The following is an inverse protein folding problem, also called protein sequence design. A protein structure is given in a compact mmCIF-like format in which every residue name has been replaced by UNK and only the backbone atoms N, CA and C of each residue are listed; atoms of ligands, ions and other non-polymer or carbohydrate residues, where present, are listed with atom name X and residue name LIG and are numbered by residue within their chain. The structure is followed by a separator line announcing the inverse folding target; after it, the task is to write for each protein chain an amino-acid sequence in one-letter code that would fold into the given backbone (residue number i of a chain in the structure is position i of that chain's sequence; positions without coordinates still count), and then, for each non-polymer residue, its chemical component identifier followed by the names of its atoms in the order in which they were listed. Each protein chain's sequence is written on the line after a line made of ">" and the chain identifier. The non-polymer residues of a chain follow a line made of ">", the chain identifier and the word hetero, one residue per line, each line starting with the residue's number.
data_IF_035887788648
#
_entry.id   IF_035887788648
#
_cell.length_a   1.000
_cell.length_b   1.000
_cell.length_c   1.000
_cell.angle_alpha   90.00
_cell.angle_beta   90.00
_cell.angle_gamma   90.00
#
_symmetry.space_group_name_H-M   'P 1'
#
loop_
_entity.id
_entity.type
_entity.pdbx_description
1 polymer ?
#
# COMPACT_ATOMS: atom_id res chain seq x y z
N UNK A 1 -59.98 -36.03 -24.90
CA UNK A 1 -60.04 -34.38 -23.63
C UNK A 1 -58.98 -34.95 -23.28
N UNK A 2 -58.01 -34.00 -23.10
CA UNK A 2 -56.49 -34.68 -22.69
C UNK A 2 -55.99 -33.16 -21.44
N UNK A 3 -56.26 -32.97 -20.25
CA UNK A 3 -55.83 -31.88 -19.46
C UNK A 3 -54.10 -31.22 -19.64
N UNK A 4 -53.61 -30.98 -19.62
CA UNK A 4 -52.26 -30.52 -19.57
C UNK A 4 -52.48 -29.52 -18.35
N UNK A 5 -51.97 -30.82 -17.28
CA UNK A 5 -51.34 -29.54 -16.30
C UNK A 5 -50.20 -29.01 -16.60
N UNK A 6 -50.21 -27.62 -16.11
CA UNK A 6 -48.70 -26.90 -16.46
C UNK A 6 -48.12 -26.51 -15.20
N UNK A 7 -46.92 -27.45 -14.48
CA UNK A 7 -46.87 -27.28 -13.10
C UNK A 7 -45.59 -25.50 -13.89
N UNK A 8 -46.00 -24.56 -12.79
CA UNK A 8 -44.93 -23.60 -12.89
C UNK A 8 -44.30 -23.52 -12.08
N UNK A 9 -43.31 -24.30 -12.29
CA UNK A 9 -41.72 -23.77 -11.50
C UNK A 9 -41.34 -22.20 -11.41
N UNK A 10 -42.03 -22.27 -10.06
CA UNK A 10 -41.25 -21.05 -9.46
C UNK A 10 -40.14 -20.80 -9.21
N UNK A 11 -38.99 -20.44 -9.73
CA UNK A 11 -37.68 -20.67 -8.91
C UNK A 11 -37.39 -19.17 -8.22
N UNK A 12 -37.86 -19.43 -6.92
CA UNK A 12 -37.03 -18.42 -6.03
C UNK A 12 -35.70 -17.95 -6.15
N UNK A 13 -35.74 -17.09 -6.91
CA UNK A 13 -33.74 -16.58 -7.03
C UNK A 13 -33.95 -15.93 -6.00
N UNK A 14 -33.55 -16.39 -4.90
CA UNK A 14 -33.03 -15.92 -3.42
C UNK A 14 -31.54 -14.96 -4.09
N UNK A 15 -31.92 -13.72 -3.79
CA UNK A 15 -30.18 -12.65 -4.03
C UNK A 15 -29.32 -12.94 -3.03
N UNK A 16 -28.36 -13.85 -3.37
CA UNK A 16 -27.33 -14.40 -2.54
C UNK A 16 -26.61 -13.01 -2.03
N UNK A 17 -27.54 -12.18 -1.44
CA UNK A 17 -26.16 -11.49 -0.70
C UNK A 17 -25.21 -11.84 -0.42
N UNK A 18 -23.78 -11.92 -0.82
CA UNK A 18 -22.68 -12.06 -0.51
C UNK A 18 -22.74 -10.67 0.09
N UNK A 19 -22.88 -11.34 1.50
CA UNK A 19 -22.30 -10.78 2.97
C UNK A 19 -20.85 -9.93 2.55
N UNK A 20 -20.42 -9.67 1.83
CA UNK A 20 -18.82 -9.29 2.38
C UNK A 20 -18.51 -8.75 3.53
N UNK A 21 -17.92 -10.00 4.43
CA UNK A 21 -17.67 -10.03 5.82
C UNK A 21 -16.72 -8.72 5.58
N UNK A 22 -16.89 -7.80 6.52
CA UNK A 22 -16.70 -6.26 6.76
C UNK A 22 -15.06 -7.14 7.37
N UNK A 23 -13.55 -6.91 6.61
CA UNK A 23 -12.82 -7.60 7.29
C UNK A 23 -11.96 -6.52 7.72
N UNK A 24 -12.08 -7.09 9.04
CA UNK A 24 -11.18 -5.38 10.57
C UNK A 24 -9.82 -5.30 10.18
N UNK A 25 -9.51 -5.22 8.80
CA UNK A 25 -8.30 -4.97 8.34
C UNK A 25 -8.15 -3.16 9.20
N UNK A 26 -6.92 -2.90 9.67
CA UNK A 26 -6.85 -1.67 10.39
C UNK A 26 -6.20 -0.60 9.60
N UNK A 27 -6.94 0.31 8.49
CA UNK A 27 -6.43 0.84 8.06
C UNK A 27 -6.05 2.46 8.49
N UNK A 28 -4.92 3.05 8.32
CA UNK A 28 -4.51 4.64 8.28
C UNK A 28 -3.70 5.09 8.12
N UNK A 29 -4.37 6.37 7.13
CA UNK A 29 -3.96 6.67 6.12
C UNK A 29 -3.99 8.53 6.26
N UNK A 30 -3.05 8.78 5.99
CA UNK A 30 -3.20 10.77 6.20
C UNK A 30 -2.46 11.00 4.60
N UNK A 31 -3.26 12.02 4.07
CA UNK A 31 -2.78 12.27 2.90
C UNK A 31 -2.08 14.01 3.19
N UNK A 32 -0.76 14.34 2.34
CA UNK A 32 -0.16 15.46 2.19
C UNK A 32 -0.51 16.10 1.41
N UNK A 33 -0.62 17.81 1.93
CA UNK A 33 -0.55 18.79 1.14
C UNK A 33 0.03 19.30 0.01
N UNK A 34 0.16 19.12 -1.65
CA UNK A 34 1.00 19.82 -2.40
C UNK A 34 -0.28 20.81 -3.13
N UNK A 35 0.46 21.72 -3.67
CA UNK A 35 0.45 22.69 -4.23
C UNK A 35 -0.05 22.33 -5.93
N UNK A 36 1.10 21.47 -6.39
CA UNK A 36 1.36 21.28 -7.52
C UNK A 36 0.98 19.53 -7.94
N UNK A 37 0.29 19.34 -9.02
CA UNK A 37 -0.21 18.33 -9.82
C UNK A 37 0.77 17.07 -10.89
N UNK A 38 2.06 17.62 -10.49
CA UNK A 38 2.85 16.97 -11.44
C UNK A 38 4.45 16.97 -11.32
N UNK A 39 4.93 16.39 -10.08
CA UNK A 39 5.85 15.68 -9.49
C UNK A 39 6.81 15.23 -10.19
N UNK A 40 7.88 14.83 -10.45
CA UNK A 40 8.76 13.71 -10.95
C UNK A 40 9.35 12.94 -9.56
N UNK A 41 9.97 13.71 -8.24
CA UNK A 41 9.92 12.82 -7.07
C UNK A 41 9.17 13.12 -6.03
N UNK A 42 8.69 12.01 -5.24
CA UNK A 42 8.19 11.75 -3.75
C UNK A 42 8.90 11.24 -2.93
N UNK A 43 8.87 11.90 -1.48
CA UNK A 43 9.54 10.81 -0.31
C UNK A 43 8.66 11.16 0.68
N UNK A 44 8.85 10.18 1.59
CA UNK A 44 8.44 9.82 2.93
C UNK A 44 9.55 9.19 3.92
N UNK A 45 9.99 9.86 5.37
CA UNK A 45 10.76 9.20 6.35
C UNK A 45 9.61 8.32 6.95
N UNK A 46 9.93 7.12 7.13
CA UNK A 46 9.70 6.04 8.08
C UNK A 46 10.17 6.03 8.83
N UNK A 47 9.60 5.53 10.08
CA UNK A 47 10.08 4.91 10.98
C UNK A 47 9.34 4.05 11.97
N UNK A 48 9.10 2.85 11.73
CA UNK A 48 8.62 1.93 12.84
C UNK A 48 9.01 2.14 14.15
N UNK A 49 8.20 2.39 14.88
CA UNK A 49 8.43 2.42 16.35
C UNK A 49 8.34 1.23 17.48
N UNK A 50 7.22 0.64 16.77
CA UNK A 50 7.24 -0.60 17.29
C UNK A 50 6.30 -1.77 16.46
N UNK A 51 6.89 -3.12 16.51
CA UNK A 51 6.90 -3.86 15.81
C UNK A 51 6.66 -5.30 16.66
N UNK A 52 5.64 -6.05 16.72
CA UNK A 52 5.85 -7.34 17.25
C UNK A 52 6.22 -8.46 16.74
N UNK A 53 6.19 -8.39 15.14
CA UNK A 53 6.62 -8.95 13.97
C UNK A 53 5.65 -10.25 13.94
N UNK A 54 4.34 -10.43 14.70
CA UNK A 54 3.68 -11.80 14.27
C UNK A 54 2.50 -11.36 13.31
N UNK A 55 2.19 -10.02 13.32
CA UNK A 55 0.83 -9.76 12.41
C UNK A 55 1.61 -9.43 10.96
N UNK A 56 1.01 -9.38 9.55
CA UNK A 56 1.48 -8.73 8.79
C UNK A 56 1.18 -7.14 8.48
N UNK A 57 2.04 -6.39 8.86
CA UNK A 57 2.41 -4.70 8.61
C UNK A 57 2.69 -4.37 7.11
N UNK A 58 2.47 -3.43 6.67
CA UNK A 58 2.35 -2.47 5.71
C UNK A 58 2.68 -1.03 5.83
N UNK A 59 3.48 -0.48 5.90
CA UNK A 59 3.90 0.93 6.06
C UNK A 59 4.40 1.47 4.53
N UNK A 60 4.03 2.30 4.04
CA UNK A 60 3.85 2.55 2.85
C UNK A 60 3.61 4.15 2.31
N UNK A 61 3.54 4.45 1.17
CA UNK A 61 3.14 5.78 0.82
C UNK A 61 2.50 5.13 -0.72
N UNK A 62 1.19 6.07 -0.55
CA UNK A 62 0.64 6.00 -1.92
C UNK A 62 0.87 7.00 -3.07
N UNK A 63 1.29 7.20 -4.16
CA UNK A 63 0.97 8.22 -4.82
C UNK A 63 -0.25 8.00 -6.18
N UNK A 64 -1.18 9.34 -6.35
CA UNK A 64 -1.67 9.17 -7.63
C UNK A 64 -0.70 9.84 -8.56
N UNK A 65 -1.35 9.24 -10.01
CA UNK A 65 -0.63 9.75 -11.07
C UNK A 65 -1.68 10.98 -11.98
N UNK A 66 -1.70 11.92 -12.53
CA UNK A 66 -2.36 13.08 -12.84
C UNK A 66 -3.43 13.31 -14.32
N UNK A 67 -2.61 11.66 -14.77
CA UNK A 67 -3.22 12.04 -15.97
C UNK A 67 -4.27 10.42 -16.62
N UNK A 68 -4.76 9.74 -17.47
CA UNK A 68 -5.79 9.12 -17.86
C UNK A 68 -5.40 7.82 -17.04
N UNK A 69 -6.67 7.26 -16.89
CA UNK A 69 -6.50 5.91 -16.06
C UNK A 69 -6.48 4.97 -16.99
N UNK A 70 -5.82 3.74 -17.10
CA UNK A 70 -5.57 2.53 -17.17
C UNK A 70 -6.65 2.17 -18.41
N UNK A 71 -6.39 1.63 -19.60
CA UNK A 71 -7.23 1.23 -20.41
C UNK A 71 -8.61 -0.14 -19.98
N UNK A 72 -8.15 -0.77 -18.76
CA UNK A 72 -9.23 -0.94 -18.10
C UNK A 72 -9.70 -0.71 -16.64
N UNK A 73 -10.18 0.92 -16.65
CA UNK A 73 -10.35 1.58 -15.28
C UNK A 73 -9.83 1.44 -13.99
N UNK A 74 -8.42 0.82 -14.04
CA UNK A 74 -7.34 0.66 -13.05
C UNK A 74 -7.14 2.15 -12.54
N UNK A 75 -6.68 1.98 -10.93
CA UNK A 75 -6.83 3.03 -10.45
C UNK A 75 -5.19 3.51 -10.61
N UNK A 76 -5.30 4.48 -11.34
CA UNK A 76 -4.15 5.27 -11.13
C UNK A 76 -3.44 5.82 -10.33
N UNK A 77 -2.61 4.65 -9.99
CA UNK A 77 -1.92 4.97 -8.73
C UNK A 77 -0.51 4.54 -8.46
N UNK A 78 0.06 4.35 -7.57
CA UNK A 78 1.57 3.13 -7.16
C UNK A 78 1.57 3.58 -5.94
N UNK A 79 2.43 2.80 -5.11
CA UNK A 79 2.67 3.04 -4.06
C UNK A 79 3.87 1.76 -3.93
N UNK A 80 4.61 2.71 -2.76
CA UNK A 80 5.65 1.67 -2.64
C UNK A 80 6.41 1.65 -0.83
N UNK A 81 6.81 0.88 -0.11
CA UNK A 81 7.10 0.87 1.17
C UNK A 81 7.98 -0.35 1.89
N UNK A 82 7.82 -0.50 3.22
CA UNK A 82 8.16 -2.34 3.35
C UNK A 82 7.12 -2.99 4.95
N UNK A 83 7.02 -4.24 4.44
CA UNK A 83 6.57 -4.87 4.91
C UNK A 83 7.16 -6.01 6.17
N UNK A 84 6.95 -6.51 6.98
CA UNK A 84 7.07 -7.14 8.04
C UNK A 84 6.63 -8.82 7.60
N UNK A 85 7.10 -9.82 7.17
CA UNK A 85 6.69 -11.30 7.34
C UNK A 85 6.06 -11.85 5.90
N UNK A 86 6.81 -11.05 4.96
CA UNK A 86 6.36 -10.86 3.36
C UNK A 86 7.03 -12.42 2.82
N UNK A 87 6.44 -12.78 1.47
CA UNK A 87 6.57 -14.22 0.99
C UNK A 87 7.27 -13.84 -0.65
N UNK A 88 7.77 -14.95 -1.13
CA UNK A 88 7.73 -14.73 -2.38
C UNK A 88 6.99 -15.96 -2.72
N UNK A 89 5.81 -16.16 -3.44
CA UNK A 89 5.20 -17.33 -3.37
C UNK A 89 4.78 -18.23 -2.20
N UNK A 90 5.12 -19.70 -2.25
CA UNK A 90 5.13 -20.32 -1.03
C UNK A 90 6.22 -19.60 0.37
N UNK A 91 7.02 -19.33 -0.11
CA UNK A 91 8.38 -18.99 0.48
C UNK A 91 8.41 -17.82 1.34
N UNK A 92 8.72 -18.04 2.46
CA UNK A 92 8.88 -16.90 3.18
C UNK A 92 9.95 -16.31 3.32
N UNK A 93 9.92 -15.21 3.07
CA UNK A 93 11.18 -14.46 3.00
C UNK A 93 11.33 -13.03 4.44
N UNK A 94 10.44 -12.87 4.85
CA UNK A 94 10.62 -12.43 6.22
C UNK A 94 10.26 -10.67 5.95
N UNK A 95 11.49 -9.87 6.44
CA UNK A 95 11.21 -8.29 5.95
C UNK A 95 11.23 -8.07 4.80
N UNK A 96 10.44 -7.33 3.98
CA UNK A 96 10.87 -7.21 2.44
C UNK A 96 10.00 -5.53 2.36
N UNK A 97 10.77 -5.26 1.20
CA UNK A 97 9.78 -3.96 0.46
C UNK A 97 9.36 -4.17 -0.45
N UNK A 98 8.34 -3.25 -1.23
CA UNK A 98 7.86 -3.55 -2.53
C UNK A 98 7.57 -2.15 -3.11
N UNK A 99 7.89 -2.29 -4.28
CA UNK A 99 6.95 -1.01 -5.28
C UNK A 99 6.35 -2.10 -6.28
N UNK A 100 4.79 -1.21 -6.41
CA UNK A 100 3.74 -1.35 -7.11
C UNK A 100 3.19 -0.39 -7.76
N UNK A 101 2.64 -0.68 -9.37
CA UNK A 101 1.92 0.27 -9.97
C UNK A 101 0.64 -0.44 -10.77
N UNK A 102 -0.37 -0.04 -10.35
CA UNK A 102 -1.67 -0.36 -10.88
C UNK A 102 -2.02 -0.42 -11.99
N UNK A 103 -2.37 -0.97 -12.92
CA UNK A 103 -2.20 -1.09 -14.85
C UNK A 103 -1.11 -1.26 -15.04
N UNK A 104 0.09 -1.57 -14.52
CA UNK A 104 1.18 -1.98 -15.01
C UNK A 104 1.22 -3.56 -15.17
N UNK A 105 2.48 -4.13 -16.55
CA UNK A 105 2.48 -5.71 -16.87
C UNK A 105 3.63 -5.95 -16.45
N UNK A 106 4.69 -5.18 -16.36
CA UNK A 106 6.18 -5.52 -16.42
C UNK A 106 6.53 -4.44 -15.36
N UNK A 107 7.87 -4.64 -14.56
CA UNK A 107 9.38 -4.28 -14.07
C UNK A 107 10.09 -4.67 -13.86
N UNK A 108 11.11 -4.03 -14.09
CA UNK A 108 12.73 -4.34 -13.38
C UNK A 108 12.93 -4.69 -12.04
N UNK A 109 13.25 -5.78 -11.74
CA UNK A 109 13.25 -6.29 -10.23
C UNK A 109 15.10 -6.03 -10.32
N UNK A 110 15.51 -6.20 -8.31
CA UNK A 110 16.67 -6.29 -8.05
C UNK A 110 17.53 -7.76 -8.69
N UNK A 111 18.62 -7.94 -8.69
CA UNK A 111 18.97 -8.98 -8.56
C UNK A 111 19.03 -9.85 -7.69
N UNK A 112 18.60 -9.57 -6.31
CA UNK A 112 18.01 -10.43 -5.40
C UNK A 112 16.59 -10.16 -5.24
N UNK A 113 15.83 -9.50 -6.09
CA UNK A 113 14.43 -9.54 -5.68
C UNK A 113 13.71 -10.32 -6.65
N UNK A 114 12.14 -9.96 -6.78
CA UNK A 114 11.34 -10.58 -7.82
C UNK A 114 10.18 -9.64 -8.11
N UNK A 115 9.48 -9.99 -8.92
CA UNK A 115 8.97 -9.23 -9.96
C UNK A 115 7.22 -10.12 -9.61
N UNK A 116 6.26 -9.98 -9.50
CA UNK A 116 4.83 -10.58 -9.59
C UNK A 116 3.80 -9.28 -9.78
N UNK A 117 2.97 -10.23 -10.94
CA UNK A 117 1.41 -9.65 -11.13
C UNK A 117 1.16 -9.81 -9.92
N UNK A 118 0.16 -8.28 -9.62
CA UNK A 118 -0.84 -9.13 -8.74
C UNK A 118 -2.18 -8.48 -8.96
N UNK A 119 -3.56 -8.85 -8.38
CA UNK A 119 -4.93 -8.92 -8.70
C UNK A 119 -5.59 -9.26 -7.18
N UNK A 120 -7.03 -8.76 -7.14
CA UNK A 120 -7.95 -9.31 -6.15
C UNK A 120 -8.78 -7.63 -5.65
N UNK A 121 -8.33 -6.78 -6.03
CA UNK A 121 -8.48 -5.36 -5.87
C UNK A 121 -8.24 -4.11 -7.24
N UNK A 122 -7.42 -5.36 -8.36
CA UNK A 122 -7.77 -4.03 -9.14
C UNK A 122 -6.16 -5.10 -9.56
N UNK A 123 -5.64 -4.72 -10.79
CA UNK A 123 -4.56 -5.69 -11.41
C UNK A 123 -3.15 -4.89 -11.60
N UNK A 124 -2.07 -5.17 -11.95
CA UNK A 124 -1.13 -4.31 -11.77
C UNK A 124 0.45 -5.10 -11.32
N UNK A 125 1.37 -4.60 -11.88
CA UNK A 125 2.60 -5.15 -11.13
C UNK A 125 3.48 -4.55 -10.20
N UNK A 126 3.91 -5.40 -9.10
CA UNK A 126 4.89 -5.25 -8.35
C UNK A 126 6.56 -6.08 -8.55
N UNK A 127 7.58 -4.67 -7.90
CA UNK A 127 8.47 -5.42 -7.82
C UNK A 127 9.23 -5.37 -6.10
N UNK A 128 9.73 -6.41 -5.82
CA UNK A 128 10.28 -6.77 -4.35
C UNK A 128 11.35 -7.07 -4.28
N UNK A 129 12.19 -6.46 -3.23
CA UNK A 129 13.48 -7.14 -2.40
C UNK A 129 13.02 -7.68 -0.90
N UNK A 130 14.36 -8.44 -0.73
CA UNK A 130 14.52 -8.83 0.71
C UNK A 130 14.73 -7.52 1.31
N UNK A 131 14.51 -6.74 2.50
CA UNK A 131 14.86 -5.97 3.06
C UNK A 131 14.81 -5.73 4.67
N UNK A 132 16.01 -5.98 5.32
CA UNK A 132 16.24 -5.84 6.67
C UNK A 132 15.86 -4.74 7.24
N UNK A 133 14.73 -4.61 7.42
CA UNK A 133 14.89 -2.85 8.43
C UNK A 133 14.69 -3.05 9.93
N UNK A 134 15.33 -2.11 10.56
CA UNK A 134 14.85 -2.20 12.35
C UNK A 134 14.17 -1.18 12.55
N UNK A 135 13.74 -1.48 13.54
CA UNK A 135 12.43 -0.77 15.06
C UNK A 135 13.49 0.29 15.05
N UNK A 136 12.91 1.29 15.14
CA UNK A 136 13.45 2.38 15.66
C UNK A 136 14.34 3.63 14.37
N UNK A 137 14.87 2.33 13.43
CA UNK A 137 15.56 3.67 12.22
C UNK A 137 14.34 4.09 11.20
N UNK A 138 15.04 5.26 10.87
CA UNK A 138 14.57 5.65 9.80
C UNK A 138 14.67 5.62 8.67
N UNK A 139 14.09 5.59 7.50
CA UNK A 139 14.51 5.00 6.28
C UNK A 139 13.64 6.21 5.30
N UNK A 140 13.96 6.61 4.77
CA UNK A 140 13.95 7.65 3.58
C UNK A 140 12.92 6.64 2.46
N UNK A 141 12.16 6.41 1.92
CA UNK A 141 11.36 5.95 0.76
C UNK A 141 11.19 7.11 -0.20
N UNK A 142 11.84 6.82 -1.24
CA UNK A 142 11.87 8.12 -2.61
C UNK A 142 10.92 7.46 -3.75
N UNK A 143 10.55 8.00 -4.43
CA UNK A 143 9.72 7.20 -5.62
C UNK A 143 9.80 8.44 -6.68
N UNK A 144 10.46 7.71 -7.42
CA UNK A 144 10.89 8.96 -8.89
C UNK A 144 11.14 8.83 -9.84
N UNK A 145 10.38 9.34 -10.64
CA UNK A 145 11.02 8.96 -12.84
C UNK A 145 12.22 9.20 -12.69
N UNK A 146 12.80 7.98 -13.39
CA UNK A 146 14.45 7.83 -13.40
C UNK A 146 15.19 8.11 -14.60
N UNK A 147 14.00 7.78 -15.62
CA UNK A 147 13.90 8.17 -17.33
C UNK A 147 12.73 8.24 -17.87
N UNK A 148 12.79 8.53 -19.27
CA UNK A 148 11.57 8.85 -19.88
C UNK A 148 12.13 8.64 -21.60
N UNK A 149 11.14 7.40 -22.04
CA UNK A 149 11.34 7.16 -23.56
C UNK A 149 10.04 8.14 -24.18
N UNK A 150 9.98 7.72 -25.77
CA UNK A 150 8.34 8.11 -26.26
C UNK A 150 7.42 7.59 -25.67
N UNK A 151 7.26 6.51 -24.92
CA UNK A 151 6.24 5.96 -24.55
C UNK A 151 5.69 6.12 -23.16
N UNK A 152 6.65 5.94 -22.26
CA UNK A 152 6.90 5.44 -21.01
C UNK A 152 7.78 6.67 -19.55
N UNK A 153 7.36 7.35 -18.90
CA UNK A 153 7.98 7.57 -17.81
C UNK A 153 8.73 5.91 -16.94
N UNK A 154 9.81 6.12 -16.73
CA UNK A 154 10.09 4.82 -15.94
C UNK A 154 10.54 5.68 -14.42
N UNK A 155 9.25 4.83 -13.43
CA UNK A 155 9.86 5.01 -12.30
C UNK A 155 10.16 4.26 -11.52
N UNK A 156 11.41 4.62 -10.42
CA UNK A 156 11.82 3.69 -9.38
C UNK A 156 11.55 4.06 -8.06
N UNK A 157 11.43 3.30 -7.42
CA UNK A 157 11.77 3.23 -5.62
C UNK A 157 13.07 2.57 -5.17
N UNK A 158 13.21 3.80 -4.10
CA UNK A 158 14.04 3.50 -3.00
C UNK A 158 13.78 3.70 -1.69
N UNK A 159 14.89 2.99 -0.58
CA UNK A 159 14.78 3.15 0.79
C UNK A 159 16.21 3.67 0.73
N UNK A 160 16.54 4.51 1.68
CA UNK A 160 17.47 5.36 2.49
C UNK A 160 17.14 5.11 3.99
N UNK A 161 18.21 4.33 4.30
CA UNK A 161 18.59 4.28 5.77
C UNK A 161 19.12 5.50 6.35
N UNK A 162 18.54 6.58 7.25
CA UNK A 162 18.68 7.85 7.31
C UNK A 162 20.34 7.49 8.37
N UNK A 163 20.18 7.17 8.88
CA UNK A 163 22.00 6.75 9.62
C UNK A 163 22.73 6.78 8.91
N UNK A 164 23.06 5.33 8.08
CA UNK A 164 24.24 4.86 7.42
C UNK A 164 24.22 5.51 6.04
N UNK A 165 22.99 6.36 5.52
CA UNK A 165 23.16 6.72 4.11
C UNK A 165 23.34 5.62 3.27
N UNK A 166 23.23 4.69 3.26
CA UNK A 166 22.98 3.34 2.27
C UNK A 166 21.40 3.61 1.83
N UNK A 167 21.64 3.35 0.81
CA UNK A 167 20.17 3.18 -0.48
C UNK A 167 20.11 2.22 -0.96
N UNK A 168 18.91 1.18 -0.86
CA UNK A 168 18.06 0.10 -1.74
C UNK A 168 17.58 0.32 -2.84
N UNK A 169 17.60 0.38 -3.49
CA UNK A 169 16.44 0.54 -4.77
C UNK A 169 15.86 -0.97 -5.04
N UNK A 170 14.22 -0.46 -4.67
CA UNK A 170 13.35 -2.03 -4.49
C UNK A 170 13.21 -2.22 -6.44
N UNK A 171 13.27 -1.34 -6.87
CA UNK A 171 13.46 -2.09 -8.36
C UNK A 171 12.50 -0.55 -9.48
N UNK A 172 12.18 -1.39 -10.58
CA UNK A 172 11.41 0.30 -11.83
C UNK A 172 10.46 -0.36 -12.34
N UNK A 173 9.60 0.33 -12.91
CA UNK A 173 8.44 -0.07 -13.58
C UNK A 173 8.45 0.95 -14.63
N UNK A 174 7.83 0.52 -15.94
CA UNK A 174 7.86 1.71 -16.81
C UNK A 174 5.89 2.04 -16.94
N UNK A 175 5.64 3.11 -17.09
CA UNK A 175 4.35 3.85 -16.54
C UNK A 175 4.48 4.41 -17.98
N UNK A 176 3.11 4.49 -18.51
CA UNK A 176 2.74 5.25 -20.09
C UNK A 176 2.75 6.52 -19.44
N UNK A 177 3.18 7.63 -20.62
CA UNK A 177 3.13 9.10 -20.36
C UNK A 177 1.94 9.70 -19.89
N UNK A 178 0.73 8.63 -21.08
CA UNK A 178 -0.59 9.04 -20.57
C UNK A 178 -0.87 9.21 -19.13
N UNK A 179 -0.53 8.41 -18.60
CA UNK A 179 -1.08 8.11 -17.06
C UNK A 179 -0.35 9.45 -16.21
N UNK A 180 0.21 10.34 -16.95
CA UNK A 180 1.48 11.35 -16.18
C UNK A 180 1.94 11.44 -15.30
N UNK A 181 1.95 12.31 -14.39
CA UNK A 181 2.98 12.44 -13.36
C UNK A 181 2.57 12.19 -11.43
N UNK A 182 3.31 12.34 -10.89
CA UNK A 182 2.77 12.58 -9.11
C UNK A 182 2.34 13.09 -9.15
N UNK A 183 0.81 13.04 -8.09
CA UNK A 183 0.30 14.18 -7.31
C UNK A 183 -0.29 13.40 -5.98
N UNK A 184 -0.52 13.86 -5.43
CA UNK A 184 -1.67 13.53 -3.60
C UNK A 184 -0.95 12.60 -3.16
N UNK A 185 0.13 13.04 -2.24
CA UNK A 185 0.42 11.57 -1.91
C UNK A 185 -0.27 11.51 -0.77
N UNK A 186 -0.82 9.75 -0.43
CA UNK A 186 -1.02 9.61 0.82
C UNK A 186 0.28 8.30 1.84
N UNK A 187 0.25 8.62 2.73
CA UNK A 187 0.86 7.56 3.57
C UNK A 187 -0.21 6.79 4.69
N UNK A 188 0.03 5.48 4.43
CA UNK A 188 -0.83 4.63 5.21
C UNK A 188 -0.04 3.11 5.89
N UNK A 189 -0.81 2.58 7.21
CA UNK A 189 -0.26 1.64 7.97
C UNK A 189 -1.60 0.86 7.95
N UNK A 190 -1.44 -0.31 7.42
CA UNK A 190 -2.05 -1.39 7.27
C UNK A 190 -1.79 -2.69 7.89
N UNK A 191 -2.54 -3.12 8.59
CA UNK A 191 -2.76 -4.91 9.04
C UNK A 191 -3.43 -5.80 7.94
N UNK A 192 -2.82 -6.25 7.13
CA UNK A 192 -3.42 -7.25 5.99
C UNK A 192 -3.54 -8.36 6.13
N UNK A 193 -3.33 -9.18 6.98
CA UNK A 193 -2.82 -10.75 7.35
C UNK A 193 -2.44 -10.27 9.11
N UNK A 194 -3.32 -11.20 9.66
CA UNK A 194 -2.70 -12.45 11.17
C UNK A 194 -1.38 -13.21 10.79
N UNK A 195 -0.71 -13.73 12.24
CA UNK A 195 0.02 -14.17 11.88
C UNK A 195 0.31 -15.73 11.68
N UNK A 196 -1.26 -16.42 11.45
CA UNK A 196 -1.69 -17.70 11.23
C UNK A 196 -2.19 -17.42 10.17
N UNK A 197 -1.76 -16.37 8.70
CA UNK A 197 -2.34 -16.56 7.79
C UNK A 197 -3.59 -15.94 7.20
N UNK A 198 -4.14 -15.64 8.44
CA UNK A 198 -6.29 -15.61 8.42
C UNK A 198 -6.09 -13.74 8.42
N UNK A 199 -7.06 -13.72 7.36
CA UNK A 199 -7.88 -12.51 7.49
C UNK A 199 -8.29 -11.74 9.23
N UNK A 200 -8.44 -11.28 9.75
CA UNK A 200 -8.73 -10.69 10.64
C UNK A 200 -10.27 -10.90 10.51
N UNK A 201 -10.80 -11.68 11.64
CA UNK A 201 -12.78 -11.84 12.02
C UNK A 201 -13.00 -11.35 12.97
N UNK A 202 -11.88 -10.95 14.11
CA UNK A 202 -12.32 -10.60 15.28
C UNK A 202 -11.30 -9.01 15.76
N UNK A 203 -11.61 -8.15 17.02
CA UNK A 203 -10.58 -7.65 17.24
C UNK A 203 -9.58 -7.82 18.41
N UNK A 204 -10.13 -9.04 18.96
CA UNK A 204 -8.94 -9.68 19.38
C UNK A 204 -8.06 -10.20 18.41
N UNK A 205 -6.68 -10.52 18.83
CA UNK A 205 -5.38 -10.88 18.48
C UNK A 205 -4.55 -10.09 17.19
N UNK A 206 -4.38 -9.07 17.49
CA UNK A 206 -3.69 -8.02 16.59
C UNK A 206 -2.40 -7.91 17.57
N UNK A 207 -1.40 -8.26 17.08
CA UNK A 207 0.19 -7.17 17.34
C UNK A 207 0.04 -5.88 17.45
N UNK A 208 0.97 -5.50 18.52
CA UNK A 208 1.06 -4.25 18.51
C UNK A 208 1.72 -3.48 17.43
N UNK A 209 1.82 -2.49 17.08
CA UNK A 209 2.51 -1.70 15.71
C UNK A 209 2.27 -0.49 16.04
N UNK A 210 3.49 0.21 15.84
CA UNK A 210 3.67 1.84 15.72
C UNK A 210 4.30 2.36 14.83
N UNK A 211 3.87 3.22 14.29
CA UNK A 211 5.00 3.75 12.97
C UNK A 211 4.53 5.55 13.14
N UNK A 212 5.82 6.35 12.52
CA UNK A 212 5.76 7.09 12.41
C UNK A 212 5.83 8.34 11.05
N UNK A 213 5.63 8.96 10.41
CA UNK A 213 5.71 9.14 8.50
C UNK A 213 5.97 10.99 8.88
N UNK A 214 7.24 11.29 8.59
CA UNK A 214 7.43 12.62 8.91
C UNK A 214 8.05 13.23 7.30
N UNK A 215 8.23 14.21 7.17
CA UNK A 215 9.44 15.42 6.48
C UNK A 215 8.99 14.60 5.19
N UNK A 216 7.49 14.39 4.77
CA UNK A 216 7.27 14.67 3.21
C UNK A 216 7.73 15.10 2.65
N UNK A 217 8.05 15.15 1.17
CA UNK A 217 8.45 15.76 -0.14
C UNK A 217 8.01 15.58 -1.16
N UNK A 218 7.73 16.55 -2.15
CA UNK A 218 7.46 16.81 -3.55
C UNK A 218 8.66 17.17 -3.86
N UNK A 219 9.55 17.15 -5.01
CA UNK A 219 10.62 18.19 -5.62
C UNK A 219 11.60 18.29 -4.76
N UNK A 220 11.72 17.88 -3.30
CA UNK A 220 12.67 18.68 -2.57
C UNK A 220 11.69 19.46 -1.16
N UNK A 221 10.51 20.17 -2.34
CA UNK A 221 9.93 20.94 -1.60
C UNK A 221 8.94 20.30 -0.02
N UNK A 222 9.24 20.25 0.88
CA UNK A 222 8.32 19.79 1.97
C UNK A 222 7.01 20.12 2.23
N UNK A 223 6.49 18.77 2.71
CA UNK A 223 4.71 18.77 2.67
C UNK A 223 4.18 18.88 3.59
N UNK A 224 3.01 19.19 4.24
CA UNK A 224 2.12 19.28 5.34
C UNK A 224 1.64 18.42 5.32
N UNK A 225 1.02 17.26 6.38
CA UNK A 225 -0.15 16.50 6.37
C UNK A 225 -1.40 17.01 6.39
N UNK A 226 -2.22 17.19 5.59
CA UNK A 226 -3.87 17.75 5.44
C UNK A 226 -4.58 17.23 5.82
N UNK A 227 -5.16 16.02 5.36
CA UNK A 227 -6.31 15.29 5.29
C UNK A 227 -5.87 13.87 6.56
N UNK A 228 -6.65 13.73 7.47
CA UNK A 228 -6.60 12.49 8.18
C UNK A 228 -8.02 11.16 7.44
N UNK A 229 -7.50 10.72 7.19
CA UNK A 229 -8.28 9.36 6.97
C UNK A 229 -8.63 8.44 7.59
N UNK A 230 -9.02 8.03 8.26
CA UNK A 230 -9.18 6.59 9.39
C UNK A 230 -10.37 6.28 8.44
N UNK A 231 -10.06 5.23 7.50
CA UNK A 231 -10.75 4.19 6.85
C UNK A 231 -10.64 2.72 7.85
N UNK A 232 -12.35 3.03 8.72
CA UNK A 232 -13.06 2.32 9.35
C UNK A 232 -13.41 0.89 8.75
N UNK A 233 -13.39 0.17 7.55
CA UNK A 233 -13.60 -0.75 6.80
C UNK A 233 -13.60 -2.22 8.24
N UNK A 234 -13.00 -1.36 9.93
CA UNK A 234 -12.53 -2.71 10.84
C UNK A 234 -13.90 -2.09 11.60
N UNK A 235 -14.52 -2.99 12.65
CA UNK A 235 -14.97 -3.15 13.82
C UNK A 235 -14.69 -3.07 15.10
N UNK A 236 -13.32 -2.92 14.71
CA UNK A 236 -11.81 -2.62 15.88
C UNK A 236 -11.29 -1.00 16.08
N UNK A 237 -12.35 -0.50 15.87
CA UNK A 237 -11.86 1.05 15.86
C UNK A 237 -11.14 1.53 16.89
N UNK A 238 -11.58 0.62 18.36
CA UNK A 238 -10.76 1.25 19.69
C UNK A 238 -9.49 1.33 19.52
N UNK A 239 -8.61 -0.16 18.51
CA UNK A 239 -7.85 -0.48 18.66
C UNK A 239 -6.57 0.02 17.90
N UNK A 240 -6.77 0.65 17.23
CA UNK A 240 -5.93 1.88 16.51
C UNK A 240 -6.32 3.15 16.73
N UNK A 241 -5.24 3.85 16.49
CA UNK A 241 -5.24 5.69 16.59
C UNK A 241 -4.23 6.35 15.50
N UNK A 242 -4.27 7.56 15.70
CA UNK A 242 -3.47 8.80 15.04
C UNK A 242 -2.86 9.45 15.76
N UNK A 243 -2.34 10.59 15.62
CA UNK A 243 -1.69 11.60 15.75
C UNK A 243 -0.71 12.46 14.88
N UNK A 244 -1.53 13.60 15.15
CA UNK A 244 -0.32 15.26 14.03
C UNK A 244 0.27 15.48 15.20
N UNK A 245 1.69 15.88 14.12
CA UNK A 245 2.93 17.06 14.80
C UNK A 245 3.24 17.69 13.40
N UNK A 246 3.53 18.70 13.47
CA UNK A 246 4.02 19.96 12.39
C UNK A 246 4.74 19.00 11.49
N UNK A 247 5.64 18.26 11.23
CA UNK A 247 6.07 18.06 10.14
C UNK A 247 5.55 16.11 9.85
N UNK A 248 4.33 15.71 10.42
CA UNK A 248 3.98 14.04 10.20
C UNK A 248 2.75 13.65 11.09
N UNK A 249 2.79 12.94 11.12
CA UNK A 249 1.53 11.61 12.10
C UNK A 249 2.05 10.51 12.65
N UNK A 250 1.69 10.24 13.37
CA UNK A 250 2.02 8.85 13.67
C UNK A 250 0.34 8.13 13.90
N UNK A 251 0.81 6.56 13.56
CA UNK A 251 -0.25 5.51 13.42
C UNK A 251 0.07 4.81 14.42
N UNK A 252 -0.73 4.09 15.31
CA UNK A 252 -0.54 2.94 15.65
C UNK A 252 -2.15 2.06 15.79
N UNK A 253 -1.62 0.86 15.76
CA UNK A 253 -2.81 -0.26 16.46
C UNK A 253 -2.14 -0.83 17.64
N UNK A 254 -2.92 -1.14 18.60
CA UNK A 254 -2.98 -1.77 20.02
C UNK A 254 -3.52 -2.59 20.07
N UNK A 255 -3.00 -4.02 21.15
CA UNK A 255 -3.50 -4.95 21.58
C UNK A 255 -5.02 -4.25 22.40
N UNK A 256 -6.20 -4.85 23.48
CA UNK A 256 -6.60 -4.18 23.66
C UNK A 256 -5.86 -4.88 25.30
N UNK A 257 -6.01 -3.53 26.52
CA UNK A 257 -5.16 -3.81 27.68
C UNK A 257 -6.32 -4.67 28.13
#
# INVERSE_FOLDING_TARGET
>A
MLNLFHILILLFLLPCKLIASEMPIHFTDAQWSTSKTDHSEMSVDITVRKDDFDDHYYYAHTIYLNGKNTENDEPNIMYAGFQNNGTNGKKWVGRMAIFSVWGAYEGEKEPNGWGTEFGGEGTGYSVRIPFKWDVGTTYRLTIKVIDSDEKNNIFAAYLTDLKTKSTERIGRIPVSKNRGLMYSPISFHEVFMLHNNTIPSKCDGYSSSIVTFTNARADGRKLSPNIYHRDNYSKCKSLSGSMYFEDGFMSWVSQPN
#
